data_IF_718346857952
#
_entry.id   IF_718346857952
#
_cell.length_a   1.000
_cell.length_b   1.000
_cell.length_c   1.000
_cell.angle_alpha   90.00
_cell.angle_beta   90.00
_cell.angle_gamma   90.00
#
_symmetry.space_group_name_H-M   'P 1'
#
loop_
_entity.id
_entity.type
_entity.pdbx_description
1 polymer ?
#
# COMPACT_ATOMS: atom_id res chain seq x y z
N UNK A 1 22.20 -3.48 -20.51
CA UNK A 1 21.62 -3.70 -18.90
C UNK A 1 20.48 -2.63 -18.33
N UNK A 2 20.85 -1.28 -19.17
CA UNK A 2 19.57 -0.36 -18.93
C UNK A 2 18.14 -0.74 -19.87
N UNK A 3 18.17 -1.48 -21.16
CA UNK A 3 17.30 -1.22 -21.82
C UNK A 3 16.33 -2.56 -21.16
N UNK A 4 16.97 -3.76 -20.71
CA UNK A 4 16.32 -4.60 -20.03
C UNK A 4 15.48 -4.23 -18.23
N UNK A 5 16.14 -3.13 -18.07
CA UNK A 5 15.26 -2.61 -16.62
C UNK A 5 13.97 -1.70 -17.13
N UNK A 6 14.40 -0.96 -18.00
CA UNK A 6 13.46 0.04 -18.94
C UNK A 6 12.21 -0.78 -18.70
N UNK A 7 12.19 -2.04 -20.07
CA UNK A 7 11.12 -2.82 -19.97
C UNK A 7 10.68 -3.87 -19.10
N UNK A 8 11.33 -4.33 -18.41
CA UNK A 8 10.93 -4.67 -17.04
C UNK A 8 9.99 -3.74 -16.14
N UNK A 9 10.44 -2.80 -15.94
CA UNK A 9 9.83 -1.38 -15.56
C UNK A 9 8.36 -1.15 -16.30
N UNK A 10 8.57 -0.85 -17.25
CA UNK A 10 6.95 -0.99 -18.14
C UNK A 10 6.26 -2.14 -17.96
N UNK A 11 6.59 -3.72 -17.83
CA UNK A 11 6.01 -4.73 -17.57
C UNK A 11 5.28 -4.51 -15.72
N UNK A 12 5.70 -3.88 -15.67
CA UNK A 12 5.39 -4.12 -13.79
C UNK A 12 4.17 -3.06 -13.62
N UNK A 13 4.26 -1.71 -14.69
CA UNK A 13 3.22 -0.94 -14.75
C UNK A 13 2.11 -0.81 -15.27
N UNK A 14 2.29 -1.89 -16.35
CA UNK A 14 1.37 -2.07 -17.65
C UNK A 14 0.11 -3.15 -16.42
N UNK A 15 1.60 -4.18 -15.88
CA UNK A 15 0.85 -5.32 -14.59
C UNK A 15 0.01 -5.26 -13.37
N UNK A 16 0.65 -3.77 -13.20
CA UNK A 16 -0.19 -2.92 -11.92
C UNK A 16 -1.78 -2.39 -12.61
N UNK A 17 -1.32 -1.46 -14.11
CA UNK A 17 -2.60 -0.61 -14.17
C UNK A 17 -3.83 -1.66 -14.50
N UNK A 18 -3.29 -3.32 -15.11
CA UNK A 18 -4.04 -4.21 -15.79
C UNK A 18 -4.96 -4.58 -14.23
N UNK A 19 -3.85 -4.42 -13.15
CA UNK A 19 -4.83 -5.38 -11.60
C UNK A 19 -5.49 -4.35 -11.10
N UNK A 20 -5.39 -3.01 -11.41
CA UNK A 20 -5.83 -1.66 -10.68
C UNK A 20 -7.61 -2.05 -11.31
N UNK A 21 -7.23 -2.23 -12.87
CA UNK A 21 -8.76 -2.22 -13.53
C UNK A 21 -9.24 -3.66 -12.92
N UNK A 22 -9.01 -4.55 -12.94
CA UNK A 22 -9.70 -5.83 -12.70
C UNK A 22 -10.02 -5.97 -10.99
N UNK A 23 -9.52 -4.95 -10.41
CA UNK A 23 -9.75 -4.63 -8.67
C UNK A 23 -10.99 -3.52 -8.78
N UNK A 24 -11.46 -2.63 -9.81
CA UNK A 24 -12.51 -1.84 -9.97
C UNK A 24 -13.02 -2.57 -10.47
N UNK A 25 -13.33 -3.24 -11.73
CA UNK A 25 -14.42 -4.09 -12.33
C UNK A 25 -14.91 -4.89 -11.23
N UNK A 26 -14.16 -5.83 -10.73
CA UNK A 26 -14.90 -6.44 -9.39
C UNK A 26 -15.72 -5.79 -8.23
N UNK A 27 -15.34 -4.35 -7.86
CA UNK A 27 -16.24 -3.55 -7.05
C UNK A 27 -17.36 -3.23 -7.62
N UNK A 28 -17.20 -3.11 -8.73
CA UNK A 28 -18.21 -2.72 -9.59
C UNK A 28 -19.23 -3.46 -9.49
N UNK A 29 -18.97 -4.57 -10.21
CA UNK A 29 -20.03 -5.71 -9.96
C UNK A 29 -20.36 -6.43 -8.60
N UNK A 30 -20.16 -5.88 -7.73
CA UNK A 30 -20.14 -6.31 -6.85
C UNK A 30 -21.20 -5.45 -5.88
N UNK A 31 -20.72 -3.96 -6.49
CA UNK A 31 -22.12 -2.76 -5.35
C UNK A 31 -23.23 -3.25 -6.83
N UNK A 32 -23.14 -3.74 -7.90
CA UNK A 32 -24.05 -3.74 -9.08
C UNK A 32 -25.28 -5.39 -8.84
N UNK A 33 -24.39 -6.30 -8.06
CA UNK A 33 -25.13 -7.39 -7.01
C UNK A 33 -25.48 -7.23 -6.12
N UNK A 34 -25.44 -6.63 -5.23
CA UNK A 34 -25.61 -6.24 -3.62
C UNK A 34 -26.65 -5.29 -3.96
N UNK A 35 -26.91 -4.10 -4.86
CA UNK A 35 -27.71 -3.51 -4.82
C UNK A 35 -29.35 -3.91 -5.35
N UNK A 36 -28.83 -5.10 -6.32
CA UNK A 36 -30.03 -5.96 -6.83
C UNK A 36 -30.30 -6.67 -5.99
N UNK A 37 -29.64 -7.26 -5.07
CA UNK A 37 -30.18 -8.41 -4.35
C UNK A 37 -30.97 -7.52 -3.32
N UNK A 38 -30.65 -6.43 -3.19
CA UNK A 38 -31.62 -5.47 -2.42
C UNK A 38 -32.69 -4.73 -2.80
N UNK A 39 -33.27 -4.43 -3.84
CA UNK A 39 -34.14 -4.40 -4.72
C UNK A 39 -35.11 -5.75 -4.97
N UNK A 40 -34.55 -6.66 -4.53
CA UNK A 40 -35.12 -7.92 -5.33
C UNK A 40 -35.85 -8.65 -3.48
N UNK A 41 -35.22 -7.86 -2.43
CA UNK A 41 -35.92 -8.35 -1.41
C UNK A 41 -34.78 -9.95 -0.83
N UNK A 42 -33.89 -9.95 -1.41
CA UNK A 42 -33.07 -10.98 -1.13
C UNK A 42 -32.57 -11.27 0.40
N UNK A 43 -32.86 -12.07 0.93
CA UNK A 43 -31.89 -12.83 2.15
C UNK A 43 -30.37 -12.72 2.14
N UNK A 44 -29.94 -12.94 1.38
CA UNK A 44 -27.89 -12.82 1.17
C UNK A 44 -28.14 -10.70 1.14
N UNK A 45 -28.90 -10.54 0.83
CA UNK A 45 -28.40 -8.60 0.41
C UNK A 45 -27.58 -8.15 1.65
N UNK A 46 -28.03 -8.49 2.96
CA UNK A 46 -27.30 -8.04 4.22
C UNK A 46 -25.39 -8.67 4.24
N UNK A 47 -25.42 -10.07 3.58
CA UNK A 47 -23.98 -10.13 3.84
C UNK A 47 -23.84 -9.43 2.81
N UNK A 48 -24.00 -9.40 1.74
CA UNK A 48 -23.62 -9.05 0.28
C UNK A 48 -22.96 -7.24 0.84
N UNK A 49 -23.77 -6.35 1.34
CA UNK A 49 -23.22 -5.16 2.43
C UNK A 49 -22.44 -4.70 2.78
N UNK A 50 -22.08 -5.98 3.50
CA UNK A 50 -20.97 -6.23 4.60
C UNK A 50 -19.70 -6.64 4.15
N UNK A 51 -19.96 -7.39 3.09
CA UNK A 51 -18.01 -7.11 2.09
C UNK A 51 -18.20 -6.25 1.33
N UNK A 52 -19.07 -5.22 1.19
CA UNK A 52 -18.94 -3.71 0.60
C UNK A 52 -18.21 -2.76 1.37
N UNK A 53 -19.11 -2.48 2.68
CA UNK A 53 -18.48 -2.05 3.90
C UNK A 53 -17.16 -2.30 4.33
N UNK A 54 -16.93 -3.55 4.75
CA UNK A 54 -15.47 -3.96 4.68
C UNK A 54 -14.69 -3.60 3.65
N UNK A 55 -15.14 -3.80 2.53
CA UNK A 55 -14.11 -3.16 1.68
C UNK A 55 -13.79 -2.00 1.85
N UNK A 56 -14.77 -1.36 1.92
CA UNK A 56 -14.37 0.37 1.58
C UNK A 56 -13.69 1.11 2.83
N UNK A 57 -14.21 0.31 4.20
CA UNK A 57 -13.06 0.40 4.96
C UNK A 57 -11.92 -0.94 5.10
N UNK A 58 -11.32 -1.56 4.00
CA UNK A 58 -10.06 -1.61 3.96
C UNK A 58 -9.53 -0.73 2.95
N UNK A 59 -10.04 -0.08 2.03
CA UNK A 59 -9.20 0.95 0.89
C UNK A 59 -9.24 2.26 1.95
N UNK A 60 -10.33 2.55 2.95
CA UNK A 60 -9.70 3.90 3.82
C UNK A 60 -8.40 3.45 4.68
N UNK A 61 -8.44 2.58 5.14
CA UNK A 61 -7.17 2.32 6.33
C UNK A 61 -6.10 2.30 5.22
N UNK A 62 -6.02 0.96 4.34
CA UNK A 62 -5.11 1.23 3.44
C UNK A 62 -4.61 2.86 2.79
N UNK A 63 -4.86 3.96 2.98
CA UNK A 63 -4.92 4.77 2.29
C UNK A 63 -4.61 5.80 3.69
N UNK A 64 -4.87 5.13 4.83
CA UNK A 64 -4.47 6.39 5.79
C UNK A 64 -2.95 5.21 6.67
N UNK A 65 -2.78 4.40 6.16
CA UNK A 65 -1.42 3.84 6.67
C UNK A 65 -0.45 4.13 5.47
N UNK A 66 -0.91 4.44 4.03
CA UNK A 66 0.37 4.95 2.92
C UNK A 66 0.62 6.23 3.18
N UNK A 67 -0.30 7.21 3.89
CA UNK A 67 -0.18 8.60 4.23
C UNK A 67 0.69 8.48 5.72
N UNK A 68 0.37 8.05 6.28
CA UNK A 68 1.29 7.33 7.55
C UNK A 68 2.59 7.36 7.53
N UNK A 69 2.91 6.24 6.61
CA UNK A 69 4.14 5.27 5.86
C UNK A 69 5.31 6.51 5.15
N UNK A 70 4.76 7.32 4.00
CA UNK A 70 4.95 8.62 3.33
C UNK A 70 5.69 9.22 4.39
N UNK A 71 4.68 10.21 5.63
CA UNK A 71 5.24 11.05 6.69
C UNK A 71 6.29 9.80 7.18
N UNK A 72 6.42 8.98 8.01
CA UNK A 72 7.55 8.34 8.77
C UNK A 72 8.84 7.73 7.77
N UNK A 73 8.59 7.88 6.31
CA UNK A 73 9.71 7.65 5.40
C UNK A 73 10.13 9.20 5.53
N UNK A 74 9.57 9.96 5.43
CA UNK A 74 10.18 11.35 4.99
C UNK A 74 10.83 12.01 6.29
N UNK A 75 10.32 11.56 7.46
CA UNK A 75 11.19 11.45 8.57
C UNK A 75 12.24 11.27 8.90
N UNK A 76 12.40 10.22 8.42
CA UNK A 76 13.68 8.75 8.15
C UNK A 76 15.08 9.45 7.50
N UNK A 77 14.07 9.70 6.23
CA UNK A 77 15.18 10.38 5.18
C UNK A 77 15.82 11.95 5.76
N UNK A 78 14.88 12.75 6.86
CA UNK A 78 15.11 14.02 7.13
C UNK A 78 16.15 13.72 8.31
N UNK A 79 16.18 12.74 8.91
CA UNK A 79 17.13 12.35 10.03
C UNK A 79 18.62 12.07 9.48
N UNK A 80 18.41 11.30 8.89
CA UNK A 80 19.85 10.69 7.97
C UNK A 80 20.34 11.97 7.45
N UNK A 81 19.68 12.94 6.21
CA UNK A 81 20.48 14.03 6.07
C UNK A 81 20.91 15.07 6.98
N UNK A 82 20.51 15.83 7.99
CA UNK A 82 20.52 16.10 9.23
C UNK A 82 22.10 15.51 9.86
N UNK A 83 22.08 14.15 10.30
CA UNK A 83 23.49 13.69 10.49
C UNK A 83 24.29 13.75 9.78
N UNK A 84 24.01 14.19 8.50
CA UNK A 84 25.32 14.67 7.62
C UNK A 84 25.51 15.87 7.08
N UNK A 85 24.88 16.67 7.87
CA UNK A 85 24.81 18.26 8.37
C UNK A 85 24.10 19.06 7.20
N UNK A 86 23.11 18.78 6.99
CA UNK A 86 22.30 19.05 5.43
C UNK A 86 20.78 18.63 5.88
N UNK A 87 20.20 20.61 6.19
CA UNK A 87 19.30 20.96 6.49
C UNK A 87 18.07 20.96 5.08
N UNK A 88 17.22 19.99 4.44
CA UNK A 88 16.52 20.13 3.10
C UNK A 88 15.78 19.97 3.33
N UNK A 89 14.32 20.56 2.96
CA UNK A 89 12.76 19.58 2.80
C UNK A 89 12.60 18.94 1.73
N UNK A 90 11.93 17.59 2.08
CA UNK A 90 11.75 16.53 1.45
C UNK A 90 10.52 16.08 1.39
N UNK A 91 9.83 15.95 0.14
CA UNK A 91 8.47 15.64 -0.17
C UNK A 91 8.50 14.15 -1.17
N UNK A 92 7.60 13.14 -0.78
CA UNK A 92 7.66 11.70 -0.88
C UNK A 92 6.71 11.56 -1.48
N UNK A 93 6.72 11.24 -2.95
CA UNK A 93 5.42 10.62 -3.82
C UNK A 93 5.61 9.58 -4.30
N UNK A 94 3.94 8.81 -4.58
CA UNK A 94 4.29 7.51 -5.13
C UNK A 94 4.83 7.82 -6.73
N UNK A 95 5.56 6.91 -6.36
CA UNK A 95 7.00 6.54 -7.98
C UNK A 95 6.56 7.36 -9.12
N UNK A 96 7.12 8.15 -9.04
CA UNK A 96 7.26 8.92 -10.70
C UNK A 96 7.78 8.24 -11.78
N UNK A 97 7.45 8.27 -12.88
CA UNK A 97 8.27 7.49 -13.86
C UNK A 97 9.46 8.39 -14.50
N UNK A 98 10.23 8.71 -13.06
CA UNK A 98 11.28 9.18 -13.59
C UNK A 98 12.52 7.58 -13.10
N UNK A 99 13.81 8.33 -13.66
CA UNK A 99 14.60 6.93 -13.55
C UNK A 99 15.38 7.27 -11.80
N UNK A 100 15.43 5.65 -11.40
CA UNK A 100 16.07 6.14 -9.99
C UNK A 100 17.16 6.66 -9.87
N UNK A 101 17.12 8.52 -9.37
CA UNK A 101 18.19 8.69 -8.94
C UNK A 101 19.50 8.08 -8.15
N UNK A 102 20.87 7.57 -8.99
CA UNK A 102 21.72 6.81 -7.87
C UNK A 102 22.38 7.62 -6.64
N UNK A 103 22.27 9.03 -6.87
CA UNK A 103 22.46 9.52 -5.26
C UNK A 103 21.98 9.56 -4.58
N UNK A 104 20.55 9.29 -4.49
CA UNK A 104 19.41 9.19 -3.85
C UNK A 104 19.49 7.68 -3.28
N UNK A 105 19.99 6.50 -3.61
CA UNK A 105 20.15 5.25 -3.16
C UNK A 105 20.17 4.89 -2.10
N UNK A 106 21.64 5.72 -1.58
CA UNK A 106 21.97 5.52 0.02
C UNK A 106 20.71 6.19 0.62
N UNK A 107 20.30 7.13 0.36
CA UNK A 107 18.97 7.53 1.29
C UNK A 107 17.86 6.93 1.67
N UNK A 108 17.63 6.10 0.18
CA UNK A 108 16.74 5.04 0.26
C UNK A 108 16.59 3.86 0.96
N UNK A 109 17.65 3.17 0.88
CA UNK A 109 18.15 1.85 1.60
C UNK A 109 17.98 2.81 3.02
N UNK A 110 18.09 3.75 3.78
CA UNK A 110 18.50 4.14 4.44
C UNK A 110 17.40 4.20 5.09
N UNK A 111 16.23 5.08 4.51
CA UNK A 111 14.72 5.14 4.85
C UNK A 111 14.23 3.85 4.80
N UNK A 112 13.80 3.14 4.15
CA UNK A 112 13.56 1.63 4.08
C UNK A 112 13.80 0.72 5.18
N UNK A 113 14.98 0.88 5.47
CA UNK A 113 15.33 0.02 6.77
C UNK A 113 15.25 0.30 7.71
N UNK A 114 14.50 1.77 7.87
CA UNK A 114 14.48 2.36 9.26
C UNK A 114 13.00 3.04 9.63
N UNK A 115 12.34 3.29 8.20
CA UNK A 115 10.70 3.39 8.43
C UNK A 115 10.27 2.24 8.70
N UNK A 116 9.26 2.64 10.31
CA UNK A 116 8.41 2.01 11.11
C UNK A 116 7.51 1.45 9.62
N UNK A 117 6.68 0.32 9.47
CA UNK A 117 5.58 0.03 9.04
C UNK A 117 4.67 0.25 9.98
N UNK A 118 3.38 1.18 9.30
CA UNK A 118 2.12 1.25 10.32
C UNK A 118 1.26 0.80 11.28
N UNK A 119 1.71 -0.88 10.58
CA UNK A 119 0.90 -1.99 11.02
C UNK A 119 1.33 -2.41 12.48
N UNK A 120 2.60 -2.29 12.27
CA UNK A 120 3.93 -3.00 12.79
C UNK A 120 4.57 -2.39 13.82
N UNK A 121 4.53 -0.72 13.57
CA UNK A 121 5.59 -0.09 14.95
C UNK A 121 6.96 0.02 14.15
N UNK A 122 7.28 -1.35 13.66
CA UNK A 122 8.94 -1.67 13.16
C UNK A 122 9.21 -1.53 11.65
N UNK A 123 10.55 -1.33 11.53
CA UNK A 123 11.32 -1.24 10.39
C UNK A 123 10.99 -2.80 9.89
N UNK A 124 10.90 -3.07 8.37
CA UNK A 124 11.14 -4.44 7.64
C UNK A 124 12.06 -4.94 8.10
N UNK A 125 12.13 -6.34 8.36
CA UNK A 125 13.10 -6.76 8.64
C UNK A 125 13.15 -7.94 7.02
N UNK A 126 14.33 -7.18 6.29
CA UNK A 126 14.70 -8.20 5.11
C UNK A 126 14.85 -9.85 5.21
N UNK A 127 15.05 -10.08 6.49
CA UNK A 127 15.57 -11.41 6.62
C UNK A 127 14.48 -12.13 6.61
N UNK A 128 12.88 -11.76 7.10
CA UNK A 128 11.73 -12.67 7.61
C UNK A 128 11.01 -12.64 6.15
N UNK A 129 11.76 -12.06 5.31
CA UNK A 129 10.72 -12.63 3.82
C UNK A 129 10.19 -11.32 3.62
N UNK A 130 9.52 -11.76 2.48
CA UNK A 130 8.69 -10.34 1.85
C UNK A 130 7.40 -9.97 2.87
N UNK A 131 7.32 -8.82 3.43
CA UNK A 131 6.99 -8.08 4.11
C UNK A 131 5.41 -8.49 4.29
N UNK A 132 4.46 -8.21 3.18
CA UNK A 132 2.96 -9.11 3.11
C UNK A 132 3.07 -10.56 3.75
N UNK A 133 3.72 -11.31 3.50
CA UNK A 133 4.15 -12.77 3.98
C UNK A 133 4.19 -12.32 5.42
N UNK A 134 5.06 -11.75 5.89
CA UNK A 134 5.16 -11.62 7.68
C UNK A 134 4.17 -10.58 8.32
N UNK A 135 3.32 -9.90 7.73
CA UNK A 135 1.69 -9.73 8.33
C UNK A 135 0.83 -10.60 8.28
N UNK A 136 0.67 -11.26 6.89
CA UNK A 136 -0.30 -12.39 7.09
C UNK A 136 -0.09 -13.32 8.23
N UNK A 137 1.25 -14.01 8.42
CA UNK A 137 1.74 -14.81 9.57
C UNK A 137 1.30 -14.33 11.10
N UNK A 138 1.67 -13.07 10.84
CA UNK A 138 1.05 -12.34 12.18
C UNK A 138 -0.29 -11.50 12.83
N UNK A 139 -1.28 -11.95 11.93
CA UNK A 139 -2.14 -11.62 11.58
C UNK A 139 -3.00 -10.51 11.45
N UNK A 140 -2.08 -9.45 10.89
CA UNK A 140 -1.97 -7.85 10.02
C UNK A 140 -2.40 -7.60 9.17
N UNK A 141 -3.44 -8.36 8.48
CA UNK A 141 -3.89 -8.01 7.52
C UNK A 141 -5.30 -6.91 7.55
N UNK A 142 -4.61 -6.16 6.35
CA UNK A 142 -6.47 -5.34 6.55
C UNK A 142 -7.52 -5.82 6.62
N UNK A 143 -8.23 -7.05 6.36
CA UNK A 143 -8.96 -7.56 6.31
C UNK A 143 -8.69 -7.95 8.06
N UNK A 144 -8.20 -8.53 8.39
CA UNK A 144 -8.29 -8.88 10.15
C UNK A 144 -7.99 -7.24 10.65
N UNK A 145 -7.43 -6.45 10.36
CA UNK A 145 -7.78 -4.99 10.65
C UNK A 145 -8.84 -4.39 11.16
N UNK A 146 -9.18 -4.65 10.13
CA UNK A 146 -11.29 -3.64 9.59
C UNK A 146 -12.10 -4.75 10.48
N UNK A 147 -11.73 -6.00 10.53
CA UNK A 147 -12.56 -6.80 11.60
C UNK A 147 -12.26 -6.36 13.09
N UNK A 148 -13.17 -5.55 13.50
CA UNK A 148 -13.77 -5.76 14.90
C UNK A 148 -14.22 -4.12 15.03
N UNK A 149 -15.31 -4.01 14.67
CA UNK A 149 -16.34 -3.07 15.70
C UNK A 149 -17.23 -4.07 15.94
N UNK A 150 -18.14 -4.33 17.17
CA UNK A 150 -19.31 -4.82 17.47
C UNK A 150 -20.56 -4.09 17.21
#
# INVERSE_FOLDING_TARGET
>A
MDALRAEAAQLTEADTTERNLIQQQAQDILLAVTTRAEQAGNPAAAKLNNVVETRELIDELWQQDLDSYRHAYAESAHHALNTRGLAVSLEVTASGSGEPNPALEDLHSYAEKTTPLPMTGQATDGNLGKPANVLRAAGLTYPARVSIQP
#
